data_IF_721972458847
#
_entry.id   IF_721972458847
#
_cell.length_a   1.000
_cell.length_b   1.000
_cell.length_c   1.000
_cell.angle_alpha   90.00
_cell.angle_beta   90.00
_cell.angle_gamma   90.00
#
_symmetry.space_group_name_H-M   'P 1'
#
loop_
_entity.id
_entity.type
_entity.pdbx_description
1 polymer ?
#
# COMPACT_ATOMS: atom_id res chain seq x y z
N UNK A 1 18.47 9.02 -5.63
CA UNK A 1 19.83 8.78 -4.83
C UNK A 1 20.25 8.66 -3.74
N UNK A 2 20.88 7.72 -2.86
CA UNK A 2 21.34 7.60 -1.79
C UNK A 2 23.31 7.73 -2.08
N UNK A 3 23.62 8.51 -1.98
CA UNK A 3 25.06 8.77 -1.79
C UNK A 3 25.95 7.60 -0.76
N UNK A 4 25.74 7.99 0.23
CA UNK A 4 26.17 6.66 1.47
C UNK A 4 25.01 6.47 2.48
N UNK A 5 25.37 5.50 2.97
CA UNK A 5 23.95 5.18 3.98
C UNK A 5 24.22 6.29 4.88
N UNK A 6 22.02 6.90 5.63
CA UNK A 6 22.07 7.45 6.18
C UNK A 6 22.55 9.32 5.88
N UNK A 7 23.13 9.10 4.76
CA UNK A 7 23.25 10.58 4.29
C UNK A 7 21.92 11.47 3.72
N UNK A 8 20.97 10.89 3.36
CA UNK A 8 19.83 11.74 2.79
C UNK A 8 18.68 10.77 3.89
N UNK A 9 17.65 12.01 4.28
CA UNK A 9 16.28 11.88 4.89
C UNK A 9 15.58 11.71 4.03
N UNK A 10 14.43 10.77 3.72
CA UNK A 10 13.40 10.71 3.18
C UNK A 10 11.94 10.52 3.68
N UNK A 11 10.92 10.62 3.15
CA UNK A 11 9.47 10.42 3.72
C UNK A 11 9.04 9.33 2.49
N UNK A 12 9.12 8.03 3.38
CA UNK A 12 9.27 6.72 2.24
C UNK A 12 7.60 6.81 1.73
N UNK A 13 6.32 7.21 2.08
CA UNK A 13 5.60 6.89 1.53
C UNK A 13 5.21 8.58 0.66
N UNK A 14 5.84 8.85 0.98
CA UNK A 14 5.47 10.66 0.13
C UNK A 14 6.23 10.02 -1.42
N UNK A 15 7.39 9.07 -1.44
CA UNK A 15 8.36 8.65 -2.67
C UNK A 15 7.32 8.00 -3.29
N UNK A 16 6.47 7.10 -2.47
CA UNK A 16 5.88 5.61 -2.83
C UNK A 16 4.70 6.68 -4.23
N UNK A 17 4.09 7.75 -3.11
CA UNK A 17 2.94 8.56 -3.77
C UNK A 17 3.04 9.61 -5.12
N UNK A 18 4.33 9.52 -5.23
CA UNK A 18 4.88 10.07 -6.31
C UNK A 18 5.15 8.75 -7.64
N UNK A 19 5.04 7.85 -7.33
CA UNK A 19 5.30 6.84 -8.32
C UNK A 19 4.13 5.91 -8.49
N UNK A 20 3.03 6.19 -7.51
CA UNK A 20 1.31 5.72 -7.40
C UNK A 20 1.03 6.79 -8.65
N UNK A 21 1.60 7.98 -8.66
CA UNK A 21 1.21 9.21 -9.60
C UNK A 21 1.21 8.80 -10.79
N UNK A 22 2.70 8.18 -11.33
CA UNK A 22 3.42 7.99 -12.41
C UNK A 22 2.29 6.75 -12.84
N UNK A 23 2.20 5.40 -11.77
CA UNK A 23 1.44 4.56 -12.13
C UNK A 23 -0.48 4.99 -12.71
N UNK A 24 -0.95 5.76 -11.65
CA UNK A 24 -2.26 6.20 -12.04
C UNK A 24 -2.31 6.45 -13.39
N UNK A 25 -1.07 7.85 -13.71
CA UNK A 25 -1.45 8.57 -15.08
C UNK A 25 -1.31 7.18 -15.71
N UNK A 26 -0.34 6.17 -16.22
CA UNK A 26 -0.16 5.31 -17.11
C UNK A 26 -1.56 4.49 -16.98
N UNK A 27 -2.53 4.53 -16.48
CA UNK A 27 -3.77 3.58 -16.67
C UNK A 27 -5.01 4.73 -16.44
N UNK A 28 -4.85 6.10 -16.91
CA UNK A 28 -5.61 6.96 -16.94
C UNK A 28 -7.08 6.30 -18.29
N UNK A 29 -6.37 5.79 -19.00
CA UNK A 29 -7.34 5.68 -20.31
C UNK A 29 -8.10 3.98 -20.05
N UNK A 30 -7.31 3.11 -19.92
CA UNK A 30 -7.78 1.87 -18.83
C UNK A 30 -8.95 1.69 -18.01
N UNK A 31 -8.87 2.77 -17.25
CA UNK A 31 -9.66 2.88 -16.08
C UNK A 31 -9.29 1.40 -14.77
N UNK A 32 -8.13 0.96 -14.97
CA UNK A 32 -7.68 0.04 -14.20
C UNK A 32 -7.28 -0.12 -13.18
N UNK A 33 -6.59 0.99 -12.31
CA UNK A 33 -6.23 1.49 -11.28
C UNK A 33 -6.82 1.97 -10.43
N UNK A 34 -7.11 1.79 -9.37
CA UNK A 34 -7.52 2.62 -8.32
C UNK A 34 -6.69 2.96 -6.55
N UNK A 35 -7.17 3.49 -6.19
CA UNK A 35 -6.60 4.05 -4.77
C UNK A 35 -7.72 4.13 -3.57
N UNK A 36 -7.88 3.11 -2.72
CA UNK A 36 -8.94 3.44 -1.46
C UNK A 36 -8.00 3.67 -0.20
N UNK A 37 -9.04 4.48 0.73
CA UNK A 37 -8.16 5.47 1.95
C UNK A 37 -9.58 5.43 2.52
N UNK A 38 -9.59 5.08 4.27
CA UNK A 38 -10.66 5.76 4.96
C UNK A 38 -10.12 7.09 5.61
N UNK A 39 -8.71 7.61 5.51
CA UNK A 39 -8.35 8.95 5.61
C UNK A 39 -7.52 9.64 4.38
N UNK A 40 -7.65 10.69 4.27
CA UNK A 40 -7.52 11.47 3.51
C UNK A 40 -5.61 11.13 2.67
N UNK A 41 -5.78 10.91 1.75
CA UNK A 41 -4.58 10.90 0.56
C UNK A 41 -3.47 11.84 1.37
N UNK A 42 -3.06 13.22 1.68
CA UNK A 42 -2.13 13.38 2.45
C UNK A 42 -2.37 13.25 3.33
N UNK A 43 -2.58 12.36 4.46
CA UNK A 43 -2.13 11.93 5.75
C UNK A 43 -1.12 10.84 5.57
N UNK A 44 -1.18 10.19 4.05
CA UNK A 44 -0.60 9.08 3.86
C UNK A 44 0.37 9.10 2.85
N UNK A 45 0.58 10.66 2.60
CA UNK A 45 1.85 11.24 2.12
C UNK A 45 0.95 10.80 0.15
N UNK A 46 0.17 10.35 -0.31
CA UNK A 46 -0.56 10.32 -1.43
C UNK A 46 -0.71 11.20 -2.44
N UNK A 47 -0.52 12.63 -1.62
CA UNK A 47 -1.24 13.97 -2.36
C UNK A 47 -0.79 14.27 -3.97
N UNK A 48 0.50 13.48 -4.01
CA UNK A 48 0.95 13.78 -5.33
C UNK A 48 -0.23 12.85 -6.78
N UNK A 49 -0.61 12.27 -6.48
CA UNK A 49 -1.86 11.32 -7.08
C UNK A 49 -2.82 12.49 -7.47
N UNK A 50 -3.09 14.11 -6.31
CA UNK A 50 -4.21 13.97 -6.89
C UNK A 50 -3.62 15.46 -8.45
N UNK A 51 -2.59 15.35 -8.64
CA UNK A 51 -1.86 15.75 -10.04
C UNK A 51 -2.39 15.03 -11.25
N UNK A 52 -3.16 14.27 -10.96
CA UNK A 52 -3.52 13.14 -12.50
C UNK A 52 -4.54 13.34 -11.90
N UNK A 53 -5.13 12.97 -11.10
CA UNK A 53 -6.68 12.47 -11.10
C UNK A 53 -7.39 13.19 -9.80
N UNK A 54 -8.58 12.85 -9.19
CA UNK A 54 -9.36 13.85 -8.26
C UNK A 54 -9.49 12.21 -7.44
N UNK A 55 -10.44 12.96 -6.15
CA UNK A 55 -11.06 11.57 -5.42
C UNK A 55 -12.68 11.79 -6.41
N UNK A 56 -12.89 10.62 -5.99
CA UNK A 56 -14.46 10.21 -6.38
C UNK A 56 -15.48 10.73 -5.27
N UNK A 57 -16.42 11.39 -6.60
CA UNK A 57 -17.49 11.92 -5.64
C UNK A 57 -19.04 12.08 -6.65
N UNK A 58 -19.49 10.95 -5.83
CA UNK A 58 -20.88 11.13 -6.39
C UNK A 58 -22.05 12.22 -5.82
N UNK A 59 -21.40 13.35 -4.63
CA UNK A 59 -22.25 14.33 -4.45
C UNK A 59 -22.12 15.41 -5.40
N UNK A 60 -22.96 16.70 -5.08
CA UNK A 60 -22.29 18.00 -5.76
C UNK A 60 -21.76 18.17 -5.76
N UNK A 61 -20.61 19.25 -6.88
CA UNK A 61 -19.14 19.79 -6.69
C UNK A 61 -19.70 21.18 -6.84
N UNK A 62 -19.15 22.16 -5.68
CA UNK A 62 -18.96 23.25 -5.91
C UNK A 62 -17.68 24.11 -6.53
N UNK A 63 -17.88 25.13 -6.52
CA UNK A 63 -16.29 25.66 -7.19
C UNK A 63 -15.81 25.75 -6.16
N UNK A 64 -15.70 25.69 -4.81
CA UNK A 64 -14.24 25.97 -3.61
C UNK A 64 -14.09 24.54 -3.36
N UNK A 65 -14.81 23.35 -3.65
CA UNK A 65 -14.24 21.84 -3.94
C UNK A 65 -12.76 21.76 -4.53
N UNK A 66 -11.90 21.13 -4.07
CA UNK A 66 -10.56 21.08 -4.56
C UNK A 66 -10.33 19.59 -5.04
N UNK A 67 -10.45 19.00 -6.23
CA UNK A 67 -10.06 17.80 -6.46
C UNK A 67 -10.87 16.50 -6.35
N UNK A 68 -12.02 16.61 -6.63
CA UNK A 68 -13.25 16.12 -6.39
C UNK A 68 -13.76 15.91 -8.00
N UNK A 69 -14.46 14.59 -8.65
CA UNK A 69 -14.92 14.26 -9.99
C UNK A 69 -15.89 13.16 -9.87
N UNK A 70 -16.48 13.33 -10.61
CA UNK A 70 -17.61 11.61 -10.29
C UNK A 70 -16.57 10.60 -11.09
N UNK A 71 -15.97 10.67 -11.85
CA UNK A 71 -14.71 9.91 -12.32
C UNK A 71 -13.51 9.61 -11.92
N UNK A 72 -13.04 10.13 -10.49
CA UNK A 72 -12.04 10.19 -9.47
C UNK A 72 -11.15 8.79 -9.06
N UNK A 73 -10.51 8.49 -9.67
CA UNK A 73 -9.11 7.17 -9.36
C UNK A 73 -9.05 7.17 -7.73
N UNK A 74 -9.46 7.84 -6.91
CA UNK A 74 -8.96 7.81 -5.42
C UNK A 74 -10.39 7.78 -4.62
N UNK A 75 -10.28 6.97 -4.08
CA UNK A 75 -11.75 6.58 -3.26
C UNK A 75 -11.51 6.62 -2.20
N UNK A 76 -12.24 8.00 -1.18
CA UNK A 76 -11.41 8.42 0.13
C UNK A 76 -13.28 8.04 0.86
N UNK A 77 -13.39 7.13 1.66
CA UNK A 77 -14.80 7.36 2.85
C UNK A 77 -14.14 6.69 4.11
N UNK A 78 -14.49 7.60 5.28
CA UNK A 78 -14.65 7.01 6.64
C UNK A 78 -14.86 5.61 7.00
N UNK A 79 -14.42 4.94 5.88
CA UNK A 79 -15.13 3.34 6.38
C UNK A 79 -14.14 2.31 5.87
N UNK A 80 -13.15 1.76 6.73
CA UNK A 80 -12.29 0.97 6.23
C UNK A 80 -12.72 -1.10 5.56
N UNK A 81 -13.90 -0.99 6.09
CA UNK A 81 -14.85 -1.55 5.54
C UNK A 81 -15.35 -1.56 4.09
N UNK A 82 -16.06 -0.58 3.52
CA UNK A 82 -16.06 -0.05 2.25
C UNK A 82 -14.76 -0.08 1.50
N UNK A 83 -13.88 0.33 2.11
CA UNK A 83 -12.27 0.45 1.34
C UNK A 83 -12.23 -1.30 0.84
N UNK A 84 -12.33 -1.92 1.99
CA UNK A 84 -11.89 -2.96 1.88
C UNK A 84 -12.99 -3.54 1.19
N UNK A 85 -14.25 -3.86 0.38
CA UNK A 85 -15.14 -4.20 -0.32
C UNK A 85 -14.34 -3.51 -1.74
N UNK A 86 -14.96 -2.09 -1.99
CA UNK A 86 -14.67 -1.72 -2.98
C UNK A 86 -13.38 -1.94 -4.12
N UNK A 87 -12.38 -2.23 -3.10
CA UNK A 87 -10.91 -3.10 -3.58
C UNK A 87 -11.19 -4.44 -4.03
N UNK A 88 -11.36 -5.55 -3.05
CA UNK A 88 -12.11 -6.81 -3.36
C UNK A 88 -12.83 -7.17 -4.71
N UNK A 89 -13.78 -5.87 -4.80
CA UNK A 89 -14.89 -6.06 -5.86
C UNK A 89 -14.41 -5.55 -7.08
N UNK A 90 -13.09 -5.02 -6.99
CA UNK A 90 -12.67 -4.16 -8.16
C UNK A 90 -11.81 -5.12 -8.88
N UNK A 91 -10.52 -5.95 -7.43
CA UNK A 91 -9.91 -6.79 -8.11
C UNK A 91 -10.76 -8.17 -9.10
N UNK A 92 -11.58 -8.25 -8.69
CA UNK A 92 -12.43 -9.54 -9.08
C UNK A 92 -12.89 -8.78 -10.30
N UNK A 93 -12.81 -7.82 -11.05
CA UNK A 93 -13.05 -7.37 -12.22
C UNK A 93 -11.83 -7.27 -13.27
N UNK A 94 -10.41 -7.47 -12.46
CA UNK A 94 -9.09 -7.92 -13.79
C UNK A 94 -8.65 -6.64 -13.48
N UNK A 95 -8.85 -5.95 -12.32
CA UNK A 95 -8.34 -4.55 -12.23
C UNK A 95 -7.45 -4.41 -11.02
N UNK A 96 -6.67 -3.10 -10.82
CA UNK A 96 -5.92 -3.11 -9.68
C UNK A 96 -5.52 -1.96 -8.87
N UNK A 97 -5.06 -1.97 -7.47
CA UNK A 97 -5.23 -0.97 -6.75
C UNK A 97 -4.69 -1.38 -5.35
N UNK A 98 -4.32 -0.30 -4.27
CA UNK A 98 -3.92 -0.07 -3.13
C UNK A 98 -5.21 0.33 -2.13
N UNK A 99 -4.93 -0.08 -0.78
CA UNK A 99 -5.19 0.26 0.18
C UNK A 99 -4.53 0.88 1.46
N UNK A 100 -4.23 1.86 1.76
CA UNK A 100 -3.84 2.66 2.42
C UNK A 100 -4.81 2.86 3.83
N UNK A 101 -4.36 2.66 4.90
CA UNK A 101 -4.92 2.52 6.51
C UNK A 101 -4.08 3.02 6.87
N UNK A 102 -4.13 3.56 8.57
CA UNK A 102 -2.85 3.32 9.84
C UNK A 102 -3.34 2.05 10.45
N UNK A 103 -2.06 1.83 10.93
CA UNK A 103 -2.13 0.20 11.33
C UNK A 103 -3.04 -0.20 12.64
N UNK A 104 -3.16 0.74 13.40
CA UNK A 104 -4.37 0.71 14.44
C UNK A 104 -5.41 0.28 13.56
N UNK A 105 -6.56 0.85 12.48
CA UNK A 105 -7.36 0.70 12.16
C UNK A 105 -7.55 0.14 11.52
N UNK A 106 -6.50 -0.61 10.33
CA UNK A 106 -6.72 -1.65 9.79
C UNK A 106 -7.80 -3.11 10.22
N UNK A 107 -7.65 -2.97 11.75
CA UNK A 107 -8.33 -4.16 12.66
C UNK A 107 -9.57 -4.35 12.20
N UNK A 108 -10.20 -3.19 11.71
CA UNK A 108 -11.15 -3.17 11.68
C UNK A 108 -11.97 -4.13 10.23
N UNK A 109 -10.75 -4.23 9.57
CA UNK A 109 -11.12 -5.30 8.38
C UNK A 109 -10.59 -6.43 8.28
N UNK A 110 -10.33 -7.07 9.66
CA UNK A 110 -9.70 -8.02 9.87
C UNK A 110 -10.71 -9.46 9.44
N UNK A 111 -11.75 -9.56 9.71
CA UNK A 111 -12.95 -10.60 9.35
C UNK A 111 -12.62 -10.64 7.79
N UNK A 112 -12.96 -9.78 7.41
CA UNK A 112 -13.02 -9.41 5.31
C UNK A 112 -11.63 -9.98 5.28
N UNK A 113 -10.49 -9.15 5.63
CA UNK A 113 -9.14 -10.00 5.28
C UNK A 113 -9.30 -11.44 5.28
N UNK A 114 -9.56 -12.20 6.39
CA UNK A 114 -9.67 -13.34 6.42
C UNK A 114 -10.34 -14.03 5.62
N UNK A 115 -11.18 -13.62 5.50
CA UNK A 115 -12.60 -14.45 4.60
C UNK A 115 -11.84 -14.60 2.83
N UNK A 116 -11.38 -13.13 2.69
CA UNK A 116 -10.51 -13.01 1.10
C UNK A 116 -9.56 -14.15 1.22
N UNK A 117 -8.42 -14.30 2.40
CA UNK A 117 -7.20 -15.06 2.50
C UNK A 117 -8.09 -16.18 2.33
N UNK A 118 -8.80 -16.82 2.80
CA UNK A 118 -9.17 -18.17 2.69
C UNK A 118 -9.77 -18.31 1.04
N UNK A 119 -10.84 -17.36 0.72
CA UNK A 119 -11.41 -17.53 -0.68
C UNK A 119 -10.34 -17.39 -1.83
N UNK A 120 -9.08 -16.68 -1.61
CA UNK A 120 -8.28 -16.99 -2.71
C UNK A 120 -7.53 -18.45 -2.44
N UNK A 121 -7.56 -18.64 -1.03
CA UNK A 121 -6.84 -20.38 -1.32
C UNK A 121 -7.41 -21.49 -1.95
N UNK A 122 -8.66 -21.47 -1.54
CA UNK A 122 -9.49 -22.33 -2.43
C UNK A 122 -9.40 -21.88 -4.11
N UNK A 123 -9.64 -20.19 -4.56
CA UNK A 123 -9.65 -20.49 -5.78
C UNK A 123 -8.60 -20.66 -6.46
N UNK A 124 -7.08 -20.75 -5.88
CA UNK A 124 -5.75 -21.22 -6.62
C UNK A 124 -6.02 -22.60 -6.71
N UNK A 125 -6.96 -23.64 -5.97
CA UNK A 125 -7.22 -24.97 -6.42
C UNK A 125 -7.77 -25.04 -7.69
N UNK A 126 -9.03 -23.76 -8.08
CA UNK A 126 -9.68 -24.02 -9.49
C UNK A 126 -9.35 -24.23 -10.76
N UNK A 127 -8.47 -24.59 -11.84
CA UNK A 127 -7.84 -24.72 -12.32
C UNK A 127 -8.12 -23.91 -13.77
N UNK A 128 -10.18 -23.88 -13.90
CA UNK A 128 -10.34 -22.81 -15.18
C UNK A 128 -10.48 -21.25 -14.28
N UNK A 129 -10.14 -21.05 -13.34
CA UNK A 129 -10.04 -19.50 -12.69
C UNK A 129 -8.83 -19.24 -13.04
N UNK A 130 -9.20 -17.67 -13.34
CA UNK A 130 -8.19 -16.77 -13.91
C UNK A 130 -7.61 -16.05 -12.36
N UNK A 131 -6.13 -16.04 -12.63
CA UNK A 131 -5.21 -14.97 -11.30
C UNK A 131 -6.23 -13.56 -11.45
N UNK A 132 -6.38 -13.10 -10.20
CA UNK A 132 -6.82 -11.60 -10.29
C UNK A 132 -5.25 -11.03 -9.40
N UNK A 133 -5.27 -9.68 -9.36
CA UNK A 133 -4.66 -9.07 -8.90
C UNK A 133 -4.38 -9.36 -7.71
N UNK A 134 -3.29 -8.77 -6.99
CA UNK A 134 -3.16 -9.07 -5.84
C UNK A 134 -4.23 -7.79 -4.92
N UNK A 135 -4.21 -8.33 -3.43
CA UNK A 135 -5.16 -7.23 -2.62
C UNK A 135 -4.16 -6.70 -2.23
N UNK A 136 -3.21 -5.19 -2.56
CA UNK A 136 -2.23 -4.60 -1.51
C UNK A 136 -2.65 -3.81 -0.45
N UNK A 137 -2.24 -4.02 0.81
CA UNK A 137 -2.54 -2.55 2.03
C UNK A 137 -1.03 -2.20 1.89
N UNK A 138 -1.06 -0.57 2.31
CA UNK A 138 0.03 0.14 2.91
C UNK A 138 -0.90 0.45 4.49
N UNK A 139 0.36 -0.10 5.41
CA UNK A 139 0.15 0.75 6.83
C UNK A 139 0.75 1.88 7.14
N UNK A 140 0.53 2.50 7.55
CA UNK A 140 1.22 3.58 7.88
C UNK A 140 1.51 4.28 9.00
N UNK A 141 1.67 4.81 9.73
CA UNK A 141 1.66 5.46 11.48
C UNK A 141 1.99 4.00 12.11
N UNK A 142 2.67 3.63 11.97
CA UNK A 142 3.11 2.21 12.65
C UNK A 142 4.16 2.34 14.13
N UNK A 143 3.92 1.30 14.57
CA UNK A 143 4.41 1.47 15.96
C UNK A 143 6.52 1.42 16.10
N UNK A 144 6.79 0.95 15.20
CA UNK A 144 7.66 1.67 15.14
C UNK A 144 8.77 3.19 14.99
N UNK A 145 7.60 3.67 14.66
CA UNK A 145 8.07 4.99 14.85
C UNK A 145 7.53 5.84 15.15
N UNK A 146 6.15 5.23 16.27
CA UNK A 146 5.70 6.38 17.10
C UNK A 146 5.62 7.85 16.46
N UNK A 147 4.59 8.00 15.17
CA UNK A 147 4.40 9.37 14.36
C UNK A 147 3.48 9.22 15.11
N UNK A 148 3.26 11.11 14.56
CA UNK A 148 2.43 12.62 15.09
C UNK A 148 1.41 12.23 15.91
N UNK A 149 0.31 11.04 15.19
CA UNK A 149 -0.72 10.96 16.38
C UNK A 149 -0.84 9.61 17.01
N UNK A 150 0.56 9.54 17.64
CA UNK A 150 0.84 8.57 19.07
C UNK A 150 0.45 7.30 18.92
N UNK A 151 0.24 7.12 20.65
CA UNK A 151 -0.17 5.49 20.31
C UNK A 151 -1.29 5.71 19.99
N UNK A 152 -2.36 5.96 19.77
CA UNK A 152 -3.78 5.77 20.12
C UNK A 152 -4.01 5.05 18.70
N UNK A 153 -3.07 5.15 17.39
CA UNK A 153 -3.19 4.99 15.94
C UNK A 153 -1.99 3.98 15.37
N UNK A 154 -1.36 3.33 16.47
CA UNK A 154 -0.54 2.38 16.54
C UNK A 154 -1.01 1.29 17.06
N UNK A 155 -0.70 0.02 16.20
CA UNK A 155 -1.25 -1.48 16.95
C UNK A 155 -1.01 -2.64 15.99
N UNK A 156 0.59 -2.92 16.05
CA UNK A 156 0.80 -4.18 15.14
C UNK A 156 0.45 -5.13 15.04
N UNK A 157 -0.84 -5.56 16.07
CA UNK A 157 -1.54 -6.85 15.79
C UNK A 157 -2.48 -7.04 14.82
N UNK A 158 -2.63 -6.76 13.80
CA UNK A 158 -3.06 -7.27 12.97
C UNK A 158 -1.97 -8.06 11.92
N UNK A 159 -0.96 -7.46 11.77
CA UNK A 159 0.41 -8.27 11.47
C UNK A 159 0.62 -9.82 12.01
N UNK A 160 0.32 -9.77 13.44
CA UNK A 160 0.01 -11.14 14.20
C UNK A 160 -0.69 -12.01 13.36
N UNK A 161 -2.09 -11.34 13.18
CA UNK A 161 -3.18 -12.27 12.23
C UNK A 161 -2.68 -12.65 11.00
N UNK A 162 -2.03 -11.58 10.36
CA UNK A 162 -1.98 -11.50 8.82
C UNK A 162 -0.44 -12.95 8.62
N UNK A 163 0.21 -12.89 9.61
CA UNK A 163 1.04 -14.57 9.74
C UNK A 163 0.52 -15.72 9.68
N UNK A 164 -0.36 -15.77 10.29
CA UNK A 164 -0.81 -17.43 11.01
C UNK A 164 -1.41 -17.25 9.50
N UNK A 165 -1.63 -16.93 8.36
CA UNK A 165 -2.17 -17.30 7.28
C UNK A 165 -0.64 -18.08 6.05
N UNK A 166 -1.31 -19.13 6.01
CA UNK A 166 -0.39 -19.62 4.62
C UNK A 166 0.31 -18.76 3.52
N UNK A 167 1.49 -18.91 3.57
CA UNK A 167 2.80 -18.37 2.89
C UNK A 167 2.47 -18.05 1.20
N UNK A 168 1.28 -19.40 0.68
CA UNK A 168 1.31 -18.95 -0.69
C UNK A 168 0.80 -17.81 -1.17
N UNK A 169 -0.58 -17.46 -0.09
CA UNK A 169 -1.67 -16.48 -0.34
C UNK A 169 -1.15 -15.50 0.63
N UNK A 170 -0.13 -14.94 1.43
CA UNK A 170 0.24 -13.85 2.24
C UNK A 170 1.69 -13.56 1.94
N UNK A 171 2.00 -12.01 1.83
CA UNK A 171 3.65 -11.34 2.12
C UNK A 171 3.20 -10.24 2.68
N UNK A 172 4.37 -10.27 4.04
CA UNK A 172 4.60 -9.37 4.92
C UNK A 172 5.72 -8.58 4.45
N UNK A 173 5.82 -7.00 3.94
CA UNK A 173 6.83 -6.06 3.51
C UNK A 173 7.12 -5.25 4.83
N UNK A 174 8.65 -5.10 5.17
CA UNK A 174 9.31 -4.05 6.20
C UNK A 174 10.24 -3.12 5.64
N UNK A 175 9.66 -2.68 4.39
CA UNK A 175 10.92 -2.00 3.76
C UNK A 175 11.61 -0.73 4.95
N UNK A 176 12.94 -0.95 5.19
CA UNK A 176 13.60 0.14 5.47
C UNK A 176 13.64 1.41 5.18
N UNK A 177 13.94 1.97 4.13
CA UNK A 177 14.20 2.48 3.58
C UNK A 177 12.67 2.88 2.14
N UNK A 178 12.81 4.30 1.42
CA UNK A 178 12.18 4.50 0.50
C UNK A 178 12.22 3.67 -1.00
N UNK A 179 14.07 2.93 -0.99
CA UNK A 179 14.24 2.18 -2.25
C UNK A 179 13.63 0.93 -2.13
N UNK A 180 13.74 0.34 -0.82
CA UNK A 180 12.85 -0.70 -0.67
C UNK A 180 11.62 -1.08 -1.08
N UNK A 181 10.88 0.11 -0.82
CA UNK A 181 9.63 0.77 -0.45
C UNK A 181 9.19 0.36 -2.70
N UNK A 182 9.93 1.17 -2.96
CA UNK A 182 9.61 1.86 -4.37
C UNK A 182 9.50 -0.24 -5.16
N UNK A 183 10.96 -0.77 -5.07
CA UNK A 183 10.57 -2.18 -5.30
C UNK A 183 10.07 -3.31 -4.89
N UNK A 184 9.72 -2.91 -3.51
CA UNK A 184 8.20 -3.65 -2.66
C UNK A 184 6.73 -3.40 -3.72
N UNK A 185 6.77 -2.11 -3.51
CA UNK A 185 5.24 -1.68 -4.72
C UNK A 185 5.50 -2.05 -5.92
N UNK A 186 6.85 -2.12 -6.81
CA UNK A 186 6.56 -2.53 -7.98
C UNK A 186 5.95 -4.01 -8.05
N UNK A 187 6.84 -4.71 -7.24
CA UNK A 187 6.73 -6.21 -7.13
C UNK A 187 5.29 -6.83 -6.35
N UNK A 188 4.48 -5.70 -5.48
CA UNK A 188 2.92 -6.07 -5.16
C UNK A 188 1.93 -5.87 -6.08
N UNK A 189 2.41 -4.81 -7.14
CA UNK A 189 1.18 -4.10 -8.28
C UNK A 189 1.68 -5.48 -9.78
N UNK A 190 2.74 -6.29 -9.62
CA UNK A 190 3.20 -7.03 -10.49
C UNK A 190 2.49 -8.87 -10.11
N UNK A 191 2.28 -9.12 -8.91
CA UNK A 191 1.64 -10.09 -8.02
C UNK A 191 0.40 -10.70 -8.34
N UNK A 192 0.09 -11.41 -8.34
CA UNK A 192 -1.24 -12.24 -8.23
C UNK A 192 -1.60 -13.49 -7.49
N UNK A 193 -2.77 -13.48 -6.99
CA UNK A 193 -3.66 -13.97 -6.10
C UNK A 193 -3.41 -14.26 -4.66
N UNK A 194 -2.96 -12.70 -4.40
CA UNK A 194 -1.94 -12.72 -2.87
C UNK A 194 -2.96 -11.71 -2.35
N UNK A 195 -2.27 -11.24 -1.00
CA UNK A 195 -2.51 -10.40 0.02
C UNK A 195 -1.17 -9.84 0.35
N UNK A 196 -0.88 -8.34 -0.01
CA UNK A 196 0.54 -7.73 0.22
C UNK A 196 0.25 -6.88 1.58
N UNK A 197 1.03 -6.85 2.71
CA UNK A 197 1.02 -6.08 3.88
C UNK A 197 2.40 -5.28 3.59
N UNK A 198 2.37 -4.09 3.28
CA UNK A 198 3.56 -3.02 3.73
C UNK A 198 3.88 -2.16 4.80
N UNK A 199 4.44 -2.66 5.59
CA UNK A 199 4.15 -1.43 6.68
C UNK A 199 5.25 -0.41 6.54
N UNK A 200 4.65 0.48 6.46
CA UNK A 200 5.97 1.81 5.74
C UNK A 200 5.94 3.16 6.39
N UNK A 201 7.06 3.59 6.92
CA UNK A 201 7.24 5.02 7.53
C UNK A 201 6.60 6.80 6.74
N UNK A 202 5.72 6.98 7.33
CA UNK A 202 5.15 8.38 6.70
C UNK A 202 5.97 9.56 6.96
N UNK A 203 7.04 9.54 7.98
CA UNK A 203 7.82 10.59 8.28
C UNK A 203 9.32 10.67 8.07
N UNK A 204 10.02 11.55 8.13
CA UNK A 204 11.23 11.95 7.17
C UNK A 204 11.92 10.66 8.07
N UNK A 205 12.91 9.95 7.39
CA UNK A 205 13.93 8.90 8.02
C UNK A 205 14.97 9.04 7.05
N UNK A 206 16.26 8.30 7.48
CA UNK A 206 17.29 7.98 7.10
C UNK A 206 17.10 7.23 5.95
N UNK A 207 17.97 6.88 4.56
CA UNK A 207 17.67 6.33 3.35
C UNK A 207 19.17 5.25 3.49
N UNK A 208 18.90 4.26 3.51
CA UNK A 208 20.33 3.58 3.59
C UNK A 208 21.09 2.88 2.25
N UNK A 209 19.84 2.41 1.06
CA UNK A 209 20.60 1.64 0.32
C UNK A 209 20.27 2.60 -1.10
N UNK A 210 21.36 2.12 -2.02
CA UNK A 210 21.13 2.77 -3.71
C UNK A 210 20.04 2.08 -4.08
N UNK A 211 19.09 2.38 -5.10
CA UNK A 211 17.99 1.35 -6.08
C UNK A 211 18.51 -0.11 -6.05
N UNK A 212 20.12 -0.53 -6.67
CA UNK A 212 20.61 -1.81 -6.96
C UNK A 212 20.74 -2.66 -5.98
N UNK A 213 20.67 -1.86 -4.68
CA UNK A 213 21.32 -2.49 -3.36
C UNK A 213 19.31 -2.93 -3.14
N UNK A 214 18.96 -1.84 -3.18
CA UNK A 214 17.44 -2.35 -2.27
C UNK A 214 16.46 -3.51 -3.42
N UNK A 215 17.00 -3.39 -4.30
CA UNK A 215 16.67 -4.76 -5.43
C UNK A 215 17.38 -5.93 -5.12
N UNK A 216 18.83 -5.78 -4.93
CA UNK A 216 19.10 -7.14 -4.63
C UNK A 216 18.80 -7.09 -3.25
N UNK A 217 18.86 -6.54 -2.17
CA UNK A 217 18.14 -6.96 -0.84
C UNK A 217 16.87 -7.50 -1.11
N UNK A 218 15.63 -7.16 -1.39
CA UNK A 218 14.31 -6.87 -1.59
C UNK A 218 14.52 -8.24 -2.24
N UNK A 219 15.12 -8.55 -3.27
CA UNK A 219 14.88 -10.39 -4.01
C UNK A 219 15.81 -11.25 -2.99
N UNK A 220 16.19 -11.11 -2.16
CA UNK A 220 17.06 -11.77 -1.20
C UNK A 220 15.66 -12.50 0.10
N UNK A 221 14.74 -11.07 0.26
CA UNK A 221 14.20 -10.97 1.44
C UNK A 221 14.60 -10.50 2.33
N UNK A 222 15.91 -10.85 2.61
CA UNK A 222 16.59 -10.63 3.98
C UNK A 222 18.28 -10.47 3.75
N UNK A 223 18.83 -9.73 4.24
CA UNK A 223 20.05 -9.61 4.21
C UNK A 223 21.24 -8.63 5.76
N UNK A 224 22.40 -9.40 5.37
CA UNK A 224 23.33 -8.71 6.48
C UNK A 224 23.77 -7.25 5.92
N UNK A 225 23.63 -6.82 6.49
CA UNK A 225 23.95 -5.23 6.11
C UNK A 225 25.74 -4.67 6.93
N UNK A 226 26.56 -5.17 6.09
CA UNK A 226 28.18 -5.22 6.24
C UNK A 226 28.60 -4.27 7.13
N UNK A 227 28.49 -2.42 6.98
CA UNK A 227 28.36 -1.14 7.33
C UNK A 227 27.73 -0.87 8.51
N UNK A 228 26.48 -2.00 8.94
CA UNK A 228 25.36 -1.90 10.04
C UNK A 228 26.16 -2.89 11.45
N UNK A 229 26.78 -4.28 10.91
CA UNK A 229 27.09 -4.76 11.16
C UNK A 229 28.50 -5.02 12.52
N UNK A 230 28.60 -5.87 13.55
CA UNK A 230 30.02 -5.61 14.59
C UNK A 230 30.55 -6.95 13.85
#
# INVERSE_FOLDING_TARGET
EVPNPGAKDAESTRVMGTYLRDVMKRNLDSRNFRLVSPDESNSNRWQDVLEVTNRCSAAEIYPEDDHLSPDGRVMEVLSEHQCQGWLEGYLLTGRHGFFSCYEAFIHIIDSMFNQHAKWLKVCNEIPWRRPIASLNYLLSSHVWRQDHNGFSHQDPGFLDHVINKKAEVIRVYLPPDANCLLHVTDECLRSRNRVNVIVAGKQNAPQWLTMDQAVAHCTAGIGIWEWASN
#
